data_IF_791630553127
#
_entry.id   IF_791630553127
#
_cell.length_a   1.000
_cell.length_b   1.000
_cell.length_c   1.000
_cell.angle_alpha   90.00
_cell.angle_beta   90.00
_cell.angle_gamma   90.00
#
_symmetry.space_group_name_H-M   'P 1'
#
loop_
_entity.id
_entity.type
_entity.pdbx_description
1 polymer ?
#
# COMPACT_ATOMS: atom_id res chain seq x y z
N UNK A 1 -25.54 -28.79 25.07
CA UNK A 1 -25.03 -27.63 24.08
C UNK A 1 -25.51 -26.39 23.69
N UNK A 2 -25.47 -25.72 24.69
CA UNK A 2 -26.39 -24.51 24.38
C UNK A 2 -26.01 -23.74 23.21
N UNK A 3 -26.52 -23.42 22.50
CA UNK A 3 -26.62 -22.53 20.89
C UNK A 3 -27.03 -20.69 21.81
N UNK A 4 -25.53 -20.39 21.55
CA UNK A 4 -25.31 -18.72 22.07
C UNK A 4 -26.54 -17.83 20.73
N UNK A 5 -27.73 -17.91 21.35
CA UNK A 5 -28.42 -17.10 20.65
C UNK A 5 -28.15 -15.48 20.64
N UNK A 6 -27.50 -14.59 19.14
CA UNK A 6 -26.90 -13.55 19.53
C UNK A 6 -28.15 -13.13 18.41
N UNK A 7 -28.34 -11.34 18.66
CA UNK A 7 -28.96 -10.71 18.30
C UNK A 7 -28.74 -10.45 16.51
N UNK A 8 -29.28 -10.90 15.81
CA UNK A 8 -29.08 -10.63 14.12
C UNK A 8 -28.92 -9.05 14.04
N UNK A 9 -29.78 -8.35 14.78
CA UNK A 9 -29.92 -6.49 14.83
C UNK A 9 -28.50 -6.08 15.30
N UNK A 10 -27.57 -6.83 15.99
CA UNK A 10 -26.23 -6.19 16.37
C UNK A 10 -25.56 -6.77 15.82
N UNK A 11 -25.61 -8.23 15.04
CA UNK A 11 -24.32 -8.81 14.24
C UNK A 11 -24.83 -7.65 12.81
N UNK A 12 -25.47 -7.37 12.71
CA UNK A 12 -25.63 -6.74 11.02
C UNK A 12 -24.69 -5.16 11.53
N UNK A 13 -25.25 -4.72 12.90
CA UNK A 13 -24.71 -3.56 13.21
C UNK A 13 -22.99 -2.97 12.90
N UNK A 14 -22.55 -4.73 13.93
CA UNK A 14 -20.98 -5.19 13.63
C UNK A 14 -20.34 -5.18 12.19
N UNK A 15 -21.16 -5.63 11.69
CA UNK A 15 -20.44 -5.83 10.35
C UNK A 15 -20.69 -4.32 9.38
N UNK A 16 -21.58 -3.56 10.09
CA UNK A 16 -21.62 -1.92 8.94
C UNK A 16 -20.32 -1.17 9.72
N UNK A 17 -20.05 -1.68 11.44
CA UNK A 17 -18.81 -0.63 11.49
C UNK A 17 -17.56 -1.47 10.97
N UNK A 18 -17.51 -2.52 11.21
CA UNK A 18 -16.09 -3.33 10.86
C UNK A 18 -16.06 -2.77 8.94
N UNK A 19 -17.04 -2.89 8.23
CA UNK A 19 -17.07 -2.18 6.71
C UNK A 19 -15.89 -0.94 6.81
N UNK A 20 -17.01 -0.01 7.79
CA UNK A 20 -16.37 1.71 7.67
C UNK A 20 -15.12 1.69 7.90
N UNK A 21 -14.64 0.42 9.38
CA UNK A 21 -12.96 0.80 9.51
C UNK A 21 -12.06 0.09 8.61
N UNK A 22 -12.58 -0.43 7.74
CA UNK A 22 -11.45 -1.15 6.58
C UNK A 22 -11.76 0.14 5.38
N UNK A 23 -12.76 0.83 5.66
CA UNK A 23 -12.71 1.60 4.07
C UNK A 23 -11.99 3.02 5.35
N UNK A 24 -12.60 3.20 6.48
CA UNK A 24 -10.75 4.60 6.82
C UNK A 24 -9.71 3.78 7.20
N UNK A 25 -9.33 2.93 7.15
CA UNK A 25 -8.43 2.47 7.20
C UNK A 25 -7.51 2.62 5.60
N UNK A 26 -8.12 2.13 4.77
CA UNK A 26 -7.55 2.38 3.49
C UNK A 26 -7.60 3.89 3.44
N UNK A 27 -8.82 4.82 3.69
CA UNK A 27 -8.76 5.74 3.16
C UNK A 27 -7.28 6.56 3.96
N UNK A 28 -6.93 6.31 5.35
CA UNK A 28 -5.60 7.05 6.48
C UNK A 28 -4.54 6.32 5.18
N UNK A 29 -4.40 4.90 4.50
CA UNK A 29 -3.28 4.51 3.91
C UNK A 29 -3.45 5.50 2.48
N UNK A 30 -4.33 5.71 1.98
CA UNK A 30 -4.59 6.72 0.48
C UNK A 30 -4.23 8.20 0.52
N UNK A 31 -4.91 8.46 1.95
CA UNK A 31 -4.79 10.23 1.99
C UNK A 31 -4.63 10.96 3.50
N UNK A 32 -3.77 9.68 4.26
CA UNK A 32 -3.32 10.05 5.44
C UNK A 32 -2.16 10.71 6.05
N UNK A 33 -1.51 10.22 4.64
CA UNK A 33 -0.21 10.75 4.19
C UNK A 33 -0.63 12.34 3.87
N UNK A 34 0.34 13.66 4.95
CA UNK A 34 -0.03 14.98 4.57
C UNK A 34 1.47 14.78 3.54
N UNK A 35 0.71 16.81 2.67
CA UNK A 35 2.02 16.87 1.61
C UNK A 35 3.36 17.14 1.56
N UNK A 36 3.42 17.67 2.78
CA UNK A 36 4.87 17.33 3.58
C UNK A 36 5.86 16.19 3.92
N UNK A 37 5.06 14.81 3.89
CA UNK A 37 5.00 13.67 4.56
C UNK A 37 5.47 12.74 2.94
N UNK A 38 4.23 13.23 2.15
CA UNK A 38 4.04 12.92 0.64
C UNK A 38 5.23 13.09 -0.30
N UNK A 39 5.81 14.37 0.06
CA UNK A 39 7.17 15.07 -0.52
C UNK A 39 8.48 14.48 -0.75
N UNK A 40 8.88 14.17 0.94
CA UNK A 40 9.66 13.66 1.80
C UNK A 40 10.01 11.85 1.22
N UNK A 41 8.74 11.31 1.15
CA UNK A 41 9.33 10.36 0.53
C UNK A 41 9.12 9.92 -0.61
N UNK A 42 8.78 10.90 -1.88
CA UNK A 42 9.05 10.85 -3.04
C UNK A 42 10.68 11.61 -3.67
N UNK A 43 10.96 12.50 -2.17
CA UNK A 43 12.45 12.79 -2.50
C UNK A 43 13.49 11.17 -2.00
N UNK A 44 12.85 10.88 -0.98
CA UNK A 44 13.60 9.69 -0.50
C UNK A 44 13.85 9.03 -1.60
N UNK A 45 13.14 8.58 -2.16
CA UNK A 45 12.09 7.68 -3.30
C UNK A 45 13.35 7.68 -4.57
N UNK A 46 13.49 9.01 -4.91
CA UNK A 46 13.90 9.44 -5.88
C UNK A 46 15.50 8.87 -5.45
N UNK A 47 15.89 9.63 -4.55
CA UNK A 47 17.71 9.53 -4.13
C UNK A 47 17.89 7.86 -3.81
N UNK A 48 17.19 7.04 -3.30
CA UNK A 48 17.22 5.41 -3.39
C UNK A 48 17.65 4.98 -5.02
N UNK A 49 16.26 5.46 -5.85
CA UNK A 49 16.63 4.93 -7.11
C UNK A 49 17.80 5.72 -7.86
N UNK A 50 18.57 6.83 -7.57
CA UNK A 50 19.99 6.98 -8.23
C UNK A 50 20.44 6.71 -7.57
N UNK A 51 20.79 5.99 -6.23
CA UNK A 51 21.66 5.38 -5.32
C UNK A 51 21.86 4.11 -6.11
N UNK A 52 20.52 3.49 -6.50
CA UNK A 52 20.70 1.92 -7.05
C UNK A 52 21.02 1.97 -8.18
N UNK A 53 20.97 2.89 -9.36
CA UNK A 53 20.90 3.42 -10.45
C UNK A 53 22.78 3.48 -10.77
N UNK A 54 23.13 4.20 -9.62
CA UNK A 54 24.95 4.60 -9.72
C UNK A 54 25.61 3.45 -9.34
N UNK A 55 24.82 2.35 -8.36
CA UNK A 55 25.41 1.13 -8.22
C UNK A 55 25.47 0.05 -9.14
N UNK A 56 24.72 0.60 -10.22
CA UNK A 56 24.40 -0.78 -11.68
C UNK A 56 26.20 -0.96 -11.91
N UNK A 57 26.78 -1.31 -12.00
CA UNK A 57 27.87 -2.09 -12.41
C UNK A 57 27.25 -2.96 -13.54
N UNK A 58 27.76 -2.24 -14.38
CA UNK A 58 27.04 -2.71 -16.09
C UNK A 58 25.98 -1.54 -16.77
N UNK A 59 26.47 -0.88 -17.62
CA UNK A 59 25.87 -0.79 -18.98
C UNK A 59 27.08 -1.71 -19.85
N UNK A 60 26.82 -2.82 -19.44
CA UNK A 60 27.56 -3.88 -20.57
C UNK A 60 26.70 -4.09 -21.80
N UNK A 61 27.14 -3.47 -23.15
CA UNK A 61 26.71 -3.55 -24.23
C UNK A 61 25.96 -5.21 -24.87
N UNK A 62 25.39 -5.82 -24.18
CA UNK A 62 25.38 -7.60 -24.56
C UNK A 62 23.94 -8.43 -23.91
N UNK A 63 23.23 -7.20 -24.10
CA UNK A 63 21.42 -8.17 -24.11
C UNK A 63 20.73 -7.21 -25.10
N UNK A 64 21.13 -7.23 -25.97
CA UNK A 64 20.41 -6.95 -27.62
C UNK A 64 19.81 -8.09 -28.22
N UNK A 65 18.70 -8.74 -27.50
CA UNK A 65 18.15 -9.44 -28.41
C UNK A 65 17.28 -9.03 -28.61
N UNK A 66 18.03 -9.08 -30.26
CA UNK A 66 16.20 -9.01 -31.24
C UNK A 66 16.02 -10.15 -31.77
N UNK A 67 14.41 -10.28 -31.33
CA UNK A 67 13.62 -11.23 -31.64
C UNK A 67 12.21 -10.97 -33.11
N UNK A 68 12.45 -11.48 -34.29
CA UNK A 68 11.74 -10.55 -35.22
C UNK A 68 10.14 -10.27 -35.00
#
# INVERSE_FOLDING_TARGET
MSATVISLRQARKQKARDSKAQSAAENRRKFGRTKPEKSREEVEASLQTKRFEGHKRTASPSSQSNED
#
